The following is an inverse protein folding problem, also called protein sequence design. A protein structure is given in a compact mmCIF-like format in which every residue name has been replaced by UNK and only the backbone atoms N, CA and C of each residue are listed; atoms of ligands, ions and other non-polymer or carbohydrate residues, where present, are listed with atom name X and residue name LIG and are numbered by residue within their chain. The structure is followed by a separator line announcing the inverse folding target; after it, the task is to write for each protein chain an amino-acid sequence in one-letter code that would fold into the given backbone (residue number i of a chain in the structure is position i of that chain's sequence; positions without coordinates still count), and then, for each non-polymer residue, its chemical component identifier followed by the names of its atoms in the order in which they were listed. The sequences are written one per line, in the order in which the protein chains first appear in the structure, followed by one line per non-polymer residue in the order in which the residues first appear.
data_IF_498883834843
#
_entry.id   IF_498883834843
#
_cell.length_a   1.000
_cell.length_b   1.000
_cell.length_c   1.000
_cell.angle_alpha   90.00
_cell.angle_beta   90.00
_cell.angle_gamma   90.00
#
_symmetry.space_group_name_H-M   'P 1'
#
loop_
_entity.id
_entity.type
_entity.pdbx_description
1 polymer ?
#
# COMPACT_ATOMS: atom_id res chain seq x y z
N UNK A 1 9.12 -26.82 -19.02
CA UNK A 1 9.40 -26.87 -20.76
C UNK A 1 10.24 -26.62 -21.60
N UNK A 2 10.05 -26.62 -23.23
CA UNK A 2 11.67 -27.05 -23.43
C UNK A 2 11.83 -25.65 -23.95
N UNK A 3 10.58 -24.42 -23.71
CA UNK A 3 10.48 -22.51 -24.81
C UNK A 3 11.65 -22.01 -23.73
N UNK A 4 11.30 -22.41 -22.30
CA UNK A 4 11.62 -21.43 -20.56
C UNK A 4 13.24 -21.06 -21.38
N UNK A 5 14.08 -22.24 -21.42
CA UNK A 5 15.80 -21.13 -21.63
C UNK A 5 15.52 -20.73 -22.80
N UNK A 6 15.14 -20.72 -24.06
CA UNK A 6 14.98 -19.88 -25.01
C UNK A 6 14.68 -18.75 -24.91
N UNK A 7 13.63 -18.46 -23.74
CA UNK A 7 12.87 -16.99 -24.05
C UNK A 7 13.86 -15.99 -22.96
N UNK A 8 14.65 -16.90 -22.19
CA UNK A 8 15.41 -16.84 -20.47
C UNK A 8 16.83 -16.23 -21.56
N UNK A 9 17.01 -16.71 -22.76
CA UNK A 9 18.51 -16.72 -23.78
C UNK A 9 17.93 -14.62 -24.43
N UNK A 10 16.89 -14.84 -24.90
CA UNK A 10 16.54 -13.72 -25.24
C UNK A 10 16.73 -12.58 -24.58
N UNK A 11 15.70 -13.06 -23.66
CA UNK A 11 15.64 -11.63 -22.38
C UNK A 11 17.01 -11.21 -21.42
N UNK A 12 17.86 -12.27 -21.85
CA UNK A 12 19.53 -11.85 -21.39
C UNK A 12 20.28 -10.46 -22.01
N UNK A 13 19.71 -11.24 -24.15
CA UNK A 13 20.51 -10.49 -24.49
C UNK A 13 20.00 -9.05 -24.73
N UNK A 14 18.69 -8.77 -24.30
CA UNK A 14 17.69 -7.89 -24.95
C UNK A 14 18.34 -6.75 -23.74
N UNK A 15 18.80 -5.75 -24.46
CA UNK A 15 18.78 -4.75 -22.99
C UNK A 15 17.84 -4.10 -21.94
N UNK A 16 17.58 -2.85 -21.72
CA UNK A 16 17.17 -2.12 -20.78
C UNK A 16 16.17 -1.37 -21.90
N UNK A 17 15.06 -0.85 -21.20
CA UNK A 17 14.27 0.20 -21.61
C UNK A 17 13.21 -0.51 -22.51
N UNK A 18 13.25 0.44 -23.78
CA UNK A 18 12.31 -0.14 -25.32
C UNK A 18 12.20 -1.51 -25.73
N UNK A 19 13.36 -2.03 -26.21
CA UNK A 19 13.10 -3.07 -26.22
C UNK A 19 12.97 -4.43 -25.57
N UNK A 20 12.98 -3.68 -24.36
CA UNK A 20 12.48 -4.97 -23.09
C UNK A 20 10.67 -4.92 -22.93
N UNK A 21 10.26 -3.96 -23.26
CA UNK A 21 8.86 -3.21 -23.36
C UNK A 21 8.22 -4.48 -24.67
N UNK A 22 9.08 -3.87 -25.79
CA UNK A 22 8.24 -4.59 -27.23
C UNK A 22 8.23 -6.38 -27.17
N UNK A 23 9.76 -6.59 -26.19
CA UNK A 23 9.76 -8.11 -26.05
C UNK A 23 8.19 -8.26 -25.11
N UNK A 24 7.91 -7.82 -24.04
CA UNK A 24 6.80 -8.48 -23.07
C UNK A 24 5.59 -8.33 -24.29
N UNK A 25 5.40 -7.09 -24.69
CA UNK A 25 4.39 -7.30 -25.79
C UNK A 25 4.39 -9.06 -27.10
N UNK A 26 5.62 -8.76 -27.61
CA UNK A 26 5.97 -10.07 -28.20
C UNK A 26 5.37 -11.29 -27.32
N UNK A 27 6.06 -11.48 -26.24
CA UNK A 27 5.29 -12.42 -25.45
C UNK A 27 3.80 -12.70 -25.07
N UNK A 28 2.88 -11.56 -24.62
CA UNK A 28 2.13 -11.69 -24.16
C UNK A 28 1.37 -11.95 -25.54
N UNK A 29 1.35 -10.99 -26.73
CA UNK A 29 0.77 -11.25 -27.73
C UNK A 29 0.88 -12.86 -28.14
N UNK A 30 2.16 -12.93 -28.29
CA UNK A 30 2.59 -14.59 -29.24
C UNK A 30 2.10 -15.71 -27.89
N UNK A 31 1.97 -15.49 -27.17
CA UNK A 31 1.62 -16.49 -26.05
C UNK A 31 -0.09 -16.48 -26.34
N UNK A 32 -1.29 -15.28 -26.33
CA UNK A 32 -1.94 -15.34 -26.79
C UNK A 32 -2.53 -16.33 -27.97
N UNK A 33 -1.87 -15.45 -29.14
CA UNK A 33 -2.24 -16.35 -30.67
C UNK A 33 -2.03 -17.70 -30.27
N UNK A 34 -0.92 -17.85 -29.75
CA UNK A 34 -0.66 -19.81 -29.73
C UNK A 34 -1.49 -20.61 -28.43
N UNK A 35 -2.07 -19.66 -27.82
CA UNK A 35 -3.14 -20.68 -27.45
C UNK A 35 -4.75 -20.50 -27.86
N UNK A 36 -4.80 -19.29 -28.93
CA UNK A 36 -6.02 -19.36 -29.58
C UNK A 36 -6.21 -20.48 -30.79
N UNK A 37 -4.96 -20.42 -31.60
CA UNK A 37 -4.49 -21.35 -32.34
C UNK A 37 -5.22 -23.40 -32.22
N UNK A 38 -4.94 -23.34 -30.68
CA UNK A 38 -4.89 -24.39 -30.31
C UNK A 38 -6.38 -24.66 -29.44
N UNK A 39 -7.20 -23.12 -29.90
CA UNK A 39 -8.63 -23.38 -29.22
C UNK A 39 -8.73 -23.27 -28.03
N UNK A 40 -7.76 -22.28 -27.32
CA UNK A 40 -7.87 -22.02 -26.07
C UNK A 40 -8.07 -20.55 -25.76
N UNK A 41 -8.59 -19.94 -24.85
CA UNK A 41 -8.43 -18.36 -24.70
C UNK A 41 -6.75 -17.90 -24.67
N UNK A 42 -6.88 -16.76 -25.35
CA UNK A 42 -5.39 -15.91 -25.38
C UNK A 42 -5.38 -15.85 -23.49
N UNK A 43 -5.97 -15.03 -23.25
CA UNK A 43 -5.29 -14.84 -21.69
C UNK A 43 -4.61 -15.35 -20.91
N UNK A 44 -4.96 -17.24 -20.91
CA UNK A 44 -4.23 -18.23 -20.97
C UNK A 44 -2.89 -18.22 -21.15
N UNK A 45 -2.72 -17.91 -22.46
CA UNK A 45 -1.68 -18.62 -23.04
C UNK A 45 -0.32 -17.39 -22.75
N UNK A 46 -1.08 -15.75 -22.55
CA UNK A 46 -0.14 -14.79 -21.92
C UNK A 46 0.08 -15.36 -20.64
N UNK A 47 -0.50 -15.69 -19.69
CA UNK A 47 -0.84 -15.87 -18.11
C UNK A 47 0.45 -17.34 -18.17
N UNK A 48 0.83 -18.15 -19.12
CA UNK A 48 1.34 -19.27 -19.43
C UNK A 48 2.71 -18.83 -19.43
N UNK A 49 2.81 -17.73 -20.26
CA UNK A 49 4.48 -17.33 -20.77
C UNK A 49 4.92 -16.38 -19.74
N UNK A 50 4.05 -15.57 -18.64
CA UNK A 50 4.19 -14.99 -17.63
C UNK A 50 4.80 -15.28 -16.72
N UNK A 51 4.28 -16.61 -16.13
CA UNK A 51 4.95 -17.53 -15.34
C UNK A 51 6.03 -17.98 -15.51
N UNK A 52 6.24 -18.46 -16.63
CA UNK A 52 7.31 -19.04 -17.51
C UNK A 52 8.98 -17.51 -17.59
N UNK A 53 8.19 -16.52 -17.06
CA UNK A 53 9.60 -15.42 -17.34
C UNK A 53 9.79 -15.35 -16.02
N UNK A 54 8.68 -15.36 -15.00
CA UNK A 54 8.84 -15.18 -13.38
C UNK A 54 9.85 -15.22 -12.91
N UNK A 55 10.76 -15.91 -12.99
CA UNK A 55 11.93 -16.54 -12.36
C UNK A 55 13.75 -15.97 -13.14
N UNK A 56 12.88 -15.03 -13.92
CA UNK A 56 14.08 -14.42 -14.59
C UNK A 56 14.81 -12.97 -13.63
N UNK A 57 15.91 -12.50 -14.04
CA UNK A 57 16.37 -11.51 -13.21
C UNK A 57 15.84 -10.43 -13.68
N UNK A 58 15.51 -10.19 -14.16
CA UNK A 58 14.51 -9.13 -15.11
C UNK A 58 13.35 -8.84 -15.27
N UNK A 59 12.63 -10.13 -14.81
CA UNK A 59 10.60 -10.19 -14.53
C UNK A 59 11.04 -9.00 -13.96
N UNK A 60 10.73 -8.84 -13.10
CA UNK A 60 10.62 -7.65 -12.33
C UNK A 60 10.62 -6.53 -12.88
N UNK A 61 11.74 -5.93 -13.65
CA UNK A 61 11.56 -5.07 -14.73
C UNK A 61 10.37 -4.65 -15.75
N UNK A 62 10.51 -5.99 -16.50
CA UNK A 62 9.73 -6.28 -17.45
C UNK A 62 8.21 -6.11 -17.16
N UNK A 63 8.11 -6.55 -15.62
CA UNK A 63 6.81 -6.30 -15.61
C UNK A 63 6.35 -5.08 -15.22
N UNK A 64 7.19 -4.18 -14.24
CA UNK A 64 6.61 -2.79 -14.03
C UNK A 64 6.75 -1.69 -15.10
N UNK A 65 7.75 -2.09 -16.20
CA UNK A 65 7.68 -1.67 -17.66
C UNK A 65 6.22 -1.67 -18.15
N UNK A 66 5.92 -3.12 -18.23
CA UNK A 66 4.18 -3.53 -18.94
C UNK A 66 3.18 -2.88 -18.01
N UNK A 67 3.04 -2.65 -16.49
CA UNK A 67 2.10 -2.26 -15.97
C UNK A 67 1.78 -0.50 -16.43
N UNK A 68 2.55 0.26 -16.90
CA UNK A 68 2.42 1.07 -17.70
C UNK A 68 2.00 1.52 -18.35
N UNK A 69 1.56 0.22 -19.82
CA UNK A 69 1.04 0.37 -20.90
C UNK A 69 -0.72 -0.13 -20.17
N UNK A 70 -0.43 -1.29 -19.17
CA UNK A 70 -1.81 -1.58 -19.17
C UNK A 70 -2.76 -0.73 -18.88
N UNK A 71 -2.26 0.35 -18.09
CA UNK A 71 -3.52 1.52 -17.41
C UNK A 71 -3.78 2.46 -19.23
N UNK A 72 -2.48 2.01 -20.03
CA UNK A 72 -2.96 3.05 -21.60
C UNK A 72 -4.04 2.06 -22.58
N UNK A 73 -3.82 0.90 -22.30
CA UNK A 73 -4.89 -0.15 -22.71
C UNK A 73 -6.01 -0.09 -22.19
N UNK A 74 -6.26 0.32 -20.88
CA UNK A 74 -7.54 0.43 -20.19
C UNK A 74 -8.27 1.64 -20.53
N UNK A 75 -7.58 2.96 -20.63
CA UNK A 75 -7.58 3.79 -20.65
C UNK A 75 -8.68 3.65 -21.80
N UNK A 76 -7.88 2.76 -22.91
CA UNK A 76 -8.60 2.73 -24.51
C UNK A 76 -9.63 2.37 -24.50
N UNK A 77 -10.03 0.88 -23.79
CA UNK A 77 -11.06 -0.11 -23.40
C UNK A 77 -12.73 0.69 -22.79
N UNK A 78 -12.12 1.80 -21.28
CA UNK A 78 -13.17 2.51 -21.23
C UNK A 78 -13.79 3.47 -22.54
N UNK A 79 -12.76 4.25 -23.19
CA UNK A 79 -12.88 5.09 -24.23
C UNK A 79 -13.99 4.64 -25.60
N UNK A 80 -13.37 2.98 -25.78
CA UNK A 80 -14.76 2.16 -26.50
C UNK A 80 -15.98 1.97 -25.95
N UNK A 81 -15.92 1.85 -24.94
CA UNK A 81 -17.11 1.60 -24.27
C UNK A 81 -18.19 2.91 -24.07
N UNK A 82 -17.54 3.78 -23.68
CA UNK A 82 -18.05 5.24 -23.53
C UNK A 82 -18.61 6.08 -25.15
N UNK A 83 -17.51 5.39 -26.02
CA UNK A 83 -17.76 5.73 -27.55
C UNK A 83 -19.13 4.70 -28.20
N UNK A 84 -19.50 3.75 -27.52
CA UNK A 84 -20.34 2.84 -28.18
C UNK A 84 -22.20 3.20 -27.95
N UNK A 85 -22.16 4.44 -27.28
CA UNK A 85 -23.33 4.98 -27.53
C UNK A 85 -23.68 5.87 -26.30
N UNK A 86 -24.56 7.53 -25.96
CA UNK A 86 -24.47 7.96 -25.32
C UNK A 86 -25.29 7.66 -23.99
N UNK A 87 -25.10 8.00 -22.68
CA UNK A 87 -25.57 7.02 -21.77
C UNK A 87 -27.22 7.56 -21.50
N UNK A 88 -28.41 6.93 -21.65
CA UNK A 88 -29.67 7.50 -21.28
C UNK A 88 -29.93 8.00 -19.63
N UNK A 89 -31.07 8.83 -19.66
CA UNK A 89 -31.19 8.80 -18.12
C UNK A 89 -31.55 7.79 -17.76
N UNK A 90 -32.04 6.65 -17.94
CA UNK A 90 -32.56 5.15 -17.45
C UNK A 90 -31.35 4.86 -17.07
N UNK A 91 -29.87 4.49 -18.25
CA UNK A 91 -28.94 4.07 -17.63
C UNK A 91 -27.84 4.74 -16.80
N UNK A 92 -28.28 6.22 -16.27
CA UNK A 92 -27.41 6.77 -15.58
C UNK A 92 -28.38 6.44 -14.09
N UNK A 93 -29.73 6.36 -14.21
CA UNK A 93 -30.40 5.97 -12.87
C UNK A 93 -29.82 4.82 -12.05
N UNK A 94 -29.98 3.44 -13.35
CA UNK A 94 -30.09 2.62 -13.01
C UNK A 94 -28.30 2.38 -11.83
N UNK A 95 -27.35 2.75 -12.84
CA UNK A 95 -26.21 3.33 -12.52
C UNK A 95 -25.85 3.73 -11.14
N UNK A 96 -26.86 5.53 -10.72
CA UNK A 96 -26.75 5.38 -9.72
C UNK A 96 -27.45 4.77 -8.25
N UNK A 97 -28.38 3.79 -8.73
CA UNK A 97 -28.91 2.66 -7.94
C UNK A 97 -28.11 1.80 -7.20
N UNK A 98 -27.49 1.19 -8.00
CA UNK A 98 -25.87 0.44 -8.17
C UNK A 98 -24.88 0.64 -7.49
N UNK A 99 -24.34 2.00 -7.79
CA UNK A 99 -23.18 2.70 -6.40
C UNK A 99 -23.09 2.28 -5.32
N UNK A 100 -24.73 2.73 -4.52
CA UNK A 100 -24.75 2.64 -2.89
C UNK A 100 -24.33 1.39 -2.68
N UNK A 101 -24.46 0.00 -3.15
CA UNK A 101 -23.92 -0.97 -3.18
C UNK A 101 -22.22 -1.20 -2.75
N UNK A 102 -21.33 -0.23 -2.89
CA UNK A 102 -19.91 -0.08 -2.34
C UNK A 102 -20.04 -0.24 -0.92
N UNK A 103 -20.83 0.71 -0.55
CA UNK A 103 -20.88 0.79 0.76
C UNK A 103 -21.23 -0.90 1.90
N UNK A 104 -22.58 -1.34 1.33
CA UNK A 104 -22.11 -2.71 1.68
C UNK A 104 -21.06 -4.06 1.69
N UNK A 105 -20.86 -3.54 0.28
CA UNK A 105 -19.39 -4.40 -0.08
C UNK A 105 -18.26 -3.63 0.87
N UNK A 106 -17.93 -2.55 1.07
CA UNK A 106 -16.93 -1.93 2.42
C UNK A 106 -17.45 -2.66 3.90
N UNK A 107 -18.61 -2.62 4.12
CA UNK A 107 -19.17 -3.16 5.22
C UNK A 107 -18.75 -4.63 5.80
N UNK A 108 -19.22 -5.45 4.78
CA UNK A 108 -19.22 -6.77 4.54
C UNK A 108 -17.27 -7.24 4.27
N UNK A 109 -16.41 -6.05 3.79
CA UNK A 109 -14.75 -6.38 3.88
C UNK A 109 -14.75 -6.19 5.42
N UNK A 110 -15.00 -4.84 5.91
CA UNK A 110 -14.75 -4.57 7.94
C UNK A 110 -15.04 -5.80 8.38
N UNK A 111 -16.38 -6.45 7.93
CA UNK A 111 -16.47 -7.58 9.18
C UNK A 111 -15.81 -8.95 8.89
N UNK A 112 -15.43 -8.88 7.33
CA UNK A 112 -14.62 -9.75 7.79
C UNK A 112 -13.03 -9.81 7.91
N UNK A 113 -12.58 -9.05 7.64
CA UNK A 113 -11.10 -8.57 8.03
C UNK A 113 -11.41 -8.27 9.79
N UNK A 114 -12.39 -7.98 10.23
CA UNK A 114 -12.38 -7.93 11.55
C UNK A 114 -12.48 -9.14 12.33
N UNK A 115 -13.44 -10.20 11.67
CA UNK A 115 -13.31 -12.00 11.84
C UNK A 115 -11.94 -12.21 11.72
N UNK A 116 -10.98 -11.76 10.76
CA UNK A 116 -10.05 -12.74 10.56
C UNK A 116 -8.70 -11.89 11.62
N UNK A 117 -9.12 -11.02 12.93
CA UNK A 117 -8.19 -10.80 14.38
C UNK A 117 -7.42 -9.32 13.51
N UNK A 118 -8.04 -8.68 12.18
CA UNK A 118 -7.10 -7.57 12.16
C UNK A 118 -7.60 -6.51 12.89
N UNK A 119 -6.54 -5.49 13.15
CA UNK A 119 -7.40 -4.47 13.88
C UNK A 119 -8.48 -3.08 13.28
N UNK A 120 -9.52 -2.80 13.88
CA UNK A 120 -10.38 -1.91 13.44
C UNK A 120 -9.77 -0.95 12.67
N UNK A 121 -8.96 -0.42 13.01
CA UNK A 121 -8.55 0.67 12.00
C UNK A 121 -8.16 0.27 10.70
N UNK A 122 -7.12 -0.93 10.53
CA UNK A 122 -6.54 -1.60 9.74
C UNK A 122 -8.21 -1.95 8.64
N UNK A 123 -8.48 -2.72 9.30
CA UNK A 123 -9.89 -3.41 8.95
C UNK A 123 -10.99 -2.37 7.95
N UNK A 124 -10.85 -1.36 8.81
CA UNK A 124 -11.31 0.14 8.52
C UNK A 124 -11.14 0.78 7.43
N UNK A 125 -9.36 0.84 6.82
CA UNK A 125 -8.97 1.41 6.04
C UNK A 125 -8.69 0.82 4.84
N UNK A 126 -8.64 -0.88 5.18
CA UNK A 126 -8.53 -1.61 3.97
C UNK A 126 -10.11 -1.61 3.21
N UNK A 127 -11.01 -1.99 3.86
CA UNK A 127 -11.95 -2.42 3.42
C UNK A 127 -12.28 -1.00 2.21
N UNK A 128 -12.06 0.22 2.94
CA UNK A 128 -12.50 1.36 1.77
C UNK A 128 -11.89 1.50 0.45
N UNK A 129 -10.77 1.20 0.48
CA UNK A 129 -9.42 0.66 -0.30
C UNK A 129 -9.81 -0.33 -1.19
N UNK A 130 -10.18 -1.50 -0.94
CA UNK A 130 -11.16 -2.77 -2.02
C UNK A 130 -12.56 -2.22 -2.43
N UNK A 131 -13.25 -0.96 -2.00
CA UNK A 131 -14.35 -0.43 -1.84
C UNK A 131 -14.87 -0.15 -3.69
N UNK A 132 -14.00 -0.31 -4.31
CA UNK A 132 -14.33 -0.12 -5.34
C UNK A 132 -14.74 -0.95 -5.97
N UNK A 133 -15.51 -1.07 -7.22
CA UNK A 133 -15.93 -1.71 -8.82
C UNK A 133 -14.40 -2.14 -9.36
N UNK A 134 -14.15 -3.13 -9.49
CA UNK A 134 -12.89 -3.70 -10.22
C UNK A 134 -13.47 -3.41 -12.20
N UNK A 135 -12.19 -3.08 -12.86
CA UNK A 135 -12.21 -3.14 -13.97
C UNK A 135 -12.68 -4.61 -14.88
N UNK A 136 -12.43 -5.55 -13.96
CA UNK A 136 -12.05 -7.01 -14.49
C UNK A 136 -13.99 -7.33 -14.41
N UNK A 137 -14.75 -6.81 -13.85
CA UNK A 137 -16.48 -6.72 -13.67
C UNK A 137 -16.71 -6.58 -15.43
N UNK A 138 -16.18 -5.23 -15.69
CA UNK A 138 -16.50 -4.67 -17.01
C UNK A 138 -15.71 -5.28 -18.14
N UNK A 139 -15.10 -6.10 -18.19
CA UNK A 139 -14.25 -6.85 -18.84
C UNK A 139 -14.99 -8.42 -19.05
N UNK A 140 -15.87 -8.97 -18.32
CA UNK A 140 -16.42 -9.80 -18.10
C UNK A 140 -17.85 -9.47 -18.84
N UNK A 141 -18.34 -8.74 -18.24
CA UNK A 141 -19.64 -7.63 -18.43
C UNK A 141 -19.55 -8.09 -20.29
N UNK A 142 -18.24 -7.24 -20.98
CA UNK A 142 -18.14 -7.02 -22.27
C UNK A 142 -18.07 -8.68 -22.85
N UNK A 143 -17.10 -9.67 -22.46
CA UNK A 143 -17.06 -10.99 -23.16
C UNK A 143 -19.08 -11.10 -23.06
N UNK A 144 -19.79 -10.98 -21.73
CA UNK A 144 -20.87 -11.42 -21.71
C UNK A 144 -21.81 -10.94 -22.61
N UNK A 145 -21.70 -9.31 -23.33
CA UNK A 145 -22.67 -8.54 -24.45
C UNK A 145 -22.10 -9.39 -25.34
N UNK A 146 -20.87 -9.84 -25.53
CA UNK A 146 -20.78 -10.70 -26.71
C UNK A 146 -21.10 -11.71 -27.14
N UNK A 147 -21.14 -12.41 -26.05
CA UNK A 147 -22.19 -13.82 -26.45
C UNK A 147 -23.50 -13.93 -25.77
N UNK A 148 -23.89 -12.61 -26.04
CA UNK A 148 -25.52 -12.31 -25.98
C UNK A 148 -26.10 -12.58 -24.30
N UNK A 149 -25.42 -12.83 -23.54
CA UNK A 149 -25.73 -13.01 -22.29
C UNK A 149 -26.39 -11.80 -21.38
N UNK A 150 -25.54 -10.43 -21.99
CA UNK A 150 -25.86 -9.36 -21.49
C UNK A 150 -26.50 -8.75 -22.34
N UNK A 151 -27.51 -7.85 -22.26
CA UNK A 151 -27.52 -6.46 -23.01
C UNK A 151 -26.28 -5.61 -23.45
N UNK A 152 -26.44 -4.89 -24.13
CA UNK A 152 -25.18 -3.63 -24.16
C UNK A 152 -25.21 -2.56 -23.43
N UNK A 153 -26.82 -2.34 -23.12
CA UNK A 153 -27.17 -1.13 -22.29
C UNK A 153 -26.32 -1.51 -21.01
N UNK A 154 -26.40 -2.74 -20.60
CA UNK A 154 -25.75 -3.09 -18.94
C UNK A 154 -24.33 -2.51 -19.30
N UNK A 155 -23.27 -2.36 -20.32
CA UNK A 155 -21.99 -2.12 -20.54
C UNK A 155 -22.15 -0.63 -19.72
N UNK A 156 -22.83 -0.17 -20.68
CA UNK A 156 -22.72 1.45 -20.27
C UNK A 156 -23.49 1.39 -18.61
N UNK A 157 -24.22 0.56 -18.25
CA UNK A 157 -24.68 1.02 -16.70
C UNK A 157 -23.26 0.95 -15.55
N UNK A 158 -22.27 -0.47 -16.72
CA UNK A 158 -21.63 -1.01 -15.16
C UNK A 158 -20.59 0.14 -15.75
N UNK A 159 -20.06 0.50 -16.80
CA UNK A 159 -18.97 1.96 -16.61
C UNK A 159 -19.42 2.70 -16.18
N UNK A 160 -20.51 3.35 -15.93
CA UNK A 160 -21.00 4.90 -15.50
C UNK A 160 -20.78 4.32 -14.05
N UNK A 161 -21.61 3.19 -13.48
CA UNK A 161 -21.79 2.90 -11.93
C UNK A 161 -19.51 2.40 -11.17
N UNK A 162 -19.70 1.98 -12.47
CA UNK A 162 -17.44 1.97 -11.79
C UNK A 162 -16.98 3.42 -12.06
N UNK A 163 -17.39 4.36 -12.98
CA UNK A 163 -16.72 5.56 -12.71
C UNK A 163 -16.98 6.56 -11.56
N UNK A 164 -18.32 6.09 -11.08
CA UNK A 164 -19.09 7.38 -9.94
C UNK A 164 -18.40 6.13 -8.43
N UNK A 165 -17.80 4.63 -8.57
CA UNK A 165 -17.28 4.28 -7.72
C UNK A 165 -16.29 4.75 -7.48
N UNK A 166 -15.31 5.19 -8.55
CA UNK A 166 -14.16 5.84 -7.96
C UNK A 166 -14.01 7.00 -7.51
N UNK A 167 -14.88 7.83 -8.17
CA UNK A 167 -15.20 9.49 -7.43
C UNK A 167 -15.70 9.17 -6.29
N UNK A 168 -16.94 7.99 -5.71
CA UNK A 168 -17.37 7.87 -4.58
C UNK A 168 -15.54 7.92 -3.53
N UNK A 169 -15.20 6.70 -3.95
CA UNK A 169 -14.04 5.82 -2.99
C UNK A 169 -12.77 6.59 -3.18
N UNK A 170 -12.37 7.82 -4.39
CA UNK A 170 -11.54 9.00 -3.93
C UNK A 170 -11.85 9.97 -2.89
N UNK A 171 -13.57 10.11 -2.44
CA UNK A 171 -13.82 11.27 -1.74
C UNK A 171 -13.77 10.24 -0.44
N UNK A 172 -14.28 9.58 -0.47
CA UNK A 172 -13.46 8.42 1.35
C UNK A 172 -12.68 8.18 1.62
N UNK A 173 -11.60 8.23 0.67
CA UNK A 173 -10.20 8.21 0.67
C UNK A 173 -9.31 9.20 1.34
N UNK A 174 -10.25 10.23 0.87
CA UNK A 174 -9.84 12.09 1.32
C UNK A 174 -10.30 11.72 3.24
N UNK A 175 -11.45 11.44 3.02
CA UNK A 175 -12.29 11.63 4.55
C UNK A 175 -11.97 10.70 5.46
N UNK A 176 -10.87 9.59 5.09
CA UNK A 176 -11.37 8.69 6.26
C UNK A 176 -10.22 8.27 7.53
N UNK A 177 -9.33 9.72 7.46
CA UNK A 177 -9.17 9.90 8.89
C UNK A 177 -9.81 10.58 9.85
N UNK A 178 -10.80 11.14 9.34
CA UNK A 178 -11.78 11.99 10.43
C UNK A 178 -12.60 11.35 10.22
N UNK A 179 -13.17 10.42 9.47
CA UNK A 179 -14.29 9.43 9.47
C UNK A 179 -13.82 8.41 10.68
N UNK A 180 -12.94 7.74 10.50
CA UNK A 180 -12.48 7.25 11.91
C UNK A 180 -12.12 7.28 12.92
N UNK A 181 -11.29 8.77 13.07
CA UNK A 181 -11.14 9.36 14.29
C UNK A 181 -12.70 10.04 14.88
N UNK A 182 -13.83 10.30 14.33
CA UNK A 182 -15.31 10.92 14.85
C UNK A 182 -15.87 9.65 15.63
N UNK A 183 -15.43 8.42 15.09
CA UNK A 183 -16.25 7.44 15.28
C UNK A 183 -15.12 6.04 16.04
N UNK A 184 -13.95 6.51 15.98
CA UNK A 184 -13.36 5.32 16.69
C UNK A 184 -13.80 4.33 17.74
N UNK A 185 -14.27 4.75 19.08
CA UNK A 185 -15.11 3.91 19.94
C UNK A 185 -15.48 3.20 19.37
N UNK A 186 -16.97 3.33 18.56
CA UNK A 186 -17.72 2.27 17.25
C UNK A 186 -16.92 1.36 16.81
N UNK A 187 -15.47 1.69 16.51
CA UNK A 187 -14.85 1.04 15.17
C UNK A 187 -14.66 -0.10 16.70
N UNK A 188 -13.67 0.22 17.55
CA UNK A 188 -13.12 -0.15 18.05
C UNK A 188 -14.17 -1.72 18.94
N UNK A 189 -15.41 -1.23 19.24
CA UNK A 189 -16.33 -2.40 19.56
C UNK A 189 -16.00 -3.46 18.66
N UNK A 190 -16.63 -3.36 16.91
CA UNK A 190 -16.67 -4.22 16.45
C UNK A 190 -15.46 -5.45 16.34
N UNK A 191 -14.07 -4.88 16.70
CA UNK A 191 -12.70 -5.56 16.86
C UNK A 191 -12.75 -6.66 17.50
N UNK A 192 -12.26 -7.88 17.44
CA UNK A 192 -12.12 -9.06 18.39
C UNK A 192 -11.33 -8.64 19.22
N UNK A 193 -11.50 -9.04 20.48
CA UNK A 193 -10.25 -9.53 21.56
C UNK A 193 -8.88 -10.00 21.11
N UNK A 194 -9.41 -11.26 20.24
CA UNK A 194 -7.91 -11.69 19.60
C UNK A 194 -7.47 -11.18 18.46
N UNK A 195 -5.93 -10.78 18.65
CA UNK A 195 -5.28 -9.73 17.52
C UNK A 195 -4.13 -10.53 17.10
N UNK A 196 -3.39 -10.37 16.02
CA UNK A 196 -2.40 -11.06 15.13
C UNK A 196 -1.30 -10.58 15.85
N UNK A 197 -0.50 -10.92 15.92
CA UNK A 197 0.69 -10.64 16.33
C UNK A 197 1.57 -9.44 16.33
N UNK A 198 1.31 -9.21 14.98
CA UNK A 198 1.74 -7.73 14.02
C UNK A 198 0.98 -6.79 14.66
N UNK A 199 -0.36 -6.71 15.30
CA UNK A 199 -1.49 -6.01 15.73
C UNK A 199 -1.56 -5.22 16.80
N UNK A 200 -0.67 -6.76 17.84
CA UNK A 200 -0.09 -6.41 19.19
C UNK A 200 0.44 -4.96 19.41
N UNK A 201 -0.11 -4.16 20.78
CA UNK A 201 1.13 -2.85 21.06
C UNK A 201 1.58 -3.44 21.45
N UNK A 202 3.22 -2.07 21.13
CA UNK A 202 4.20 -3.04 21.33
C UNK A 202 4.66 -2.93 22.60
N UNK A 203 5.66 -4.04 23.40
CA UNK A 203 5.79 -4.27 24.53
C UNK A 203 6.96 -3.33 24.68
N UNK A 204 6.70 -2.60 25.36
CA UNK A 204 7.79 -1.00 25.26
C UNK A 204 8.11 -0.76 27.22
N UNK A 205 8.14 -2.43 27.75
CA UNK A 205 8.67 -2.37 28.98
C UNK A 205 8.58 -1.23 29.75
N UNK A 206 7.79 -0.41 30.14
CA UNK A 206 7.72 0.67 30.69
C UNK A 206 8.23 1.78 30.32
N UNK A 207 9.11 2.19 28.97
CA UNK A 207 10.05 3.14 28.50
C UNK A 207 9.21 4.53 28.75
N UNK A 208 9.83 5.05 29.22
CA UNK A 208 9.61 6.83 29.34
C UNK A 208 10.15 7.81 27.76
N UNK A 209 11.55 6.82 27.62
CA UNK A 209 12.19 7.88 26.41
C UNK A 209 12.63 6.70 25.34
N UNK A 210 11.55 7.39 24.08
CA UNK A 210 11.71 6.79 22.66
C UNK A 210 12.74 7.43 21.94
N UNK A 211 13.78 6.61 21.09
CA UNK A 211 15.19 7.35 20.31
C UNK A 211 14.21 6.73 18.81
N UNK A 212 14.00 6.92 17.76
CA UNK A 212 13.48 7.12 16.57
C UNK A 212 15.09 7.18 15.94
N UNK A 213 15.51 6.57 14.81
CA UNK A 213 16.33 6.05 14.00
C UNK A 213 17.64 4.96 15.15
N UNK A 214 17.85 3.94 14.82
CA UNK A 214 19.10 3.76 15.85
C UNK A 214 20.07 3.43 14.42
N UNK A 215 20.39 4.31 13.97
CA UNK A 215 21.94 4.40 12.74
C UNK A 215 22.88 5.02 13.88
N UNK A 216 24.00 5.75 13.33
CA UNK A 216 25.11 6.12 14.20
C UNK A 216 25.03 7.25 15.27
N UNK A 217 24.43 8.00 14.88
CA UNK A 217 23.63 9.22 15.71
C UNK A 217 22.35 8.57 17.18
N UNK A 218 21.45 7.84 16.54
CA UNK A 218 20.97 7.04 17.24
C UNK A 218 21.06 6.51 18.53
N UNK A 219 22.06 5.46 18.27
CA UNK A 219 22.77 4.67 19.02
C UNK A 219 23.46 4.84 20.00
N UNK A 220 24.65 6.12 19.34
CA UNK A 220 25.02 7.28 20.83
C UNK A 220 23.72 7.82 21.71
N UNK A 221 23.10 8.22 21.33
CA UNK A 221 22.22 9.05 21.79
C UNK A 221 21.55 7.80 22.84
N UNK A 222 20.79 6.57 22.73
CA UNK A 222 20.26 5.28 23.31
C UNK A 222 21.55 5.39 24.25
N UNK A 223 22.34 4.94 24.25
CA UNK A 223 23.81 4.92 24.90
C UNK A 223 23.42 5.82 26.28
N UNK A 224 23.92 7.48 25.77
CA UNK A 224 23.46 8.20 26.89
C UNK A 224 22.47 8.46 27.53
N UNK A 225 21.14 8.16 26.64
CA UNK A 225 19.98 8.28 27.73
C UNK A 225 19.60 6.82 28.74
N UNK A 226 20.07 5.54 28.13
CA UNK A 226 20.27 4.79 29.04
C UNK A 226 21.08 4.83 30.31
N UNK A 227 22.29 5.56 30.27
CA UNK A 227 23.31 5.98 31.27
C UNK A 227 22.17 7.30 32.67
N UNK A 228 21.14 7.76 31.95
CA UNK A 228 20.59 8.73 33.14
C UNK A 228 19.24 8.18 33.21
N UNK A 229 18.58 7.49 32.45
CA UNK A 229 17.59 7.05 32.57
C UNK A 229 17.15 5.70 33.01
N UNK A 230 17.91 4.94 32.47
CA UNK A 230 18.51 3.55 32.63
C UNK A 230 17.92 2.54 31.78
N UNK A 231 16.80 1.17 32.12
CA UNK A 231 16.33 0.43 31.41
C UNK A 231 15.02 1.11 30.67
N UNK A 232 14.49 2.05 31.08
CA UNK A 232 13.16 2.83 30.48
C UNK A 232 13.42 3.72 29.33
N UNK A 233 14.34 3.27 28.36
CA UNK A 233 14.82 3.52 27.21
C UNK A 233 14.47 2.54 25.48
N UNK A 234 13.48 3.13 24.82
CA UNK A 234 13.31 2.12 23.57
C UNK A 234 13.81 2.63 22.57
N UNK A 235 14.69 2.20 21.59
CA UNK A 235 15.20 2.75 20.34
C UNK A 235 13.80 2.15 19.27
N UNK A 236 13.90 2.86 18.29
CA UNK A 236 12.66 2.34 17.16
C UNK A 236 13.71 2.49 15.91
N UNK A 237 13.66 1.48 15.05
CA UNK A 237 14.19 1.52 13.46
C UNK A 237 12.98 1.05 12.79
N UNK A 238 13.03 1.17 11.27
CA UNK A 238 12.53 0.53 10.25
C UNK A 238 13.21 -0.62 9.80
N UNK A 239 14.81 -0.70 9.50
CA UNK A 239 15.09 -1.60 9.39
C UNK A 239 15.75 -2.74 10.29
N UNK A 240 14.37 -4.11 9.93
CA UNK A 240 15.04 -5.22 10.96
C UNK A 240 16.23 -5.23 10.92
N UNK A 241 17.20 -5.44 9.98
CA UNK A 241 18.87 -6.11 9.90
C UNK A 241 19.38 -4.75 11.23
N UNK A 242 19.32 -3.59 11.19
CA UNK A 242 19.67 -2.90 12.33
C UNK A 242 18.90 -2.97 13.65
N UNK A 243 17.86 -3.67 14.06
CA UNK A 243 16.60 -3.89 15.05
C UNK A 243 17.91 -5.04 15.30
N UNK A 244 17.78 -5.90 14.31
CA UNK A 244 18.15 -7.33 14.79
C UNK A 244 19.72 -6.79 15.86
N UNK A 245 21.01 -5.98 14.94
CA UNK A 245 21.82 -5.92 15.37
C UNK A 245 21.78 -5.39 16.65
N UNK A 246 21.50 -4.37 16.34
CA UNK A 246 21.01 -3.04 17.90
C UNK A 246 20.42 -4.51 19.15
N UNK A 247 19.72 -5.06 19.04
CA UNK A 247 19.35 -6.24 19.72
C UNK A 247 20.26 -7.45 20.71
N UNK A 248 21.08 -8.03 19.82
CA UNK A 248 22.18 -8.53 19.93
C UNK A 248 23.22 -7.72 20.81
N UNK A 249 23.39 -6.52 21.02
CA UNK A 249 24.08 -5.78 21.98
C UNK A 249 23.40 -5.22 23.22
N UNK A 250 22.47 -6.16 23.55
CA UNK A 250 21.63 -6.19 24.68
C UNK A 250 20.69 -4.62 24.80
N UNK A 251 20.25 -4.12 24.09
CA UNK A 251 19.67 -2.80 23.45
C UNK A 251 17.72 -3.13 23.30
N UNK A 252 17.15 -2.37 23.77
CA UNK A 252 16.02 -2.52 23.45
C UNK A 252 15.13 -1.49 22.34
N UNK A 253 14.98 -2.10 20.99
CA UNK A 253 15.44 -1.61 20.42
C UNK A 253 13.77 -2.84 19.61
N UNK A 254 13.13 -1.35 19.21
CA UNK A 254 11.43 -2.12 18.07
C UNK A 254 11.44 -1.60 16.99
N UNK A 255 11.08 -2.85 15.62
CA UNK A 255 10.84 -2.72 14.46
C UNK A 255 10.09 -1.94 14.28
N UNK A 256 9.82 -0.74 13.55
CA UNK A 256 8.92 0.21 13.34
C UNK A 256 8.97 1.48 12.51
N UNK A 257 8.00 1.76 11.89
CA UNK A 257 7.84 2.97 10.57
C UNK A 257 6.94 4.13 11.97
N UNK A 258 7.88 5.02 12.16
CA UNK A 258 7.44 5.92 12.83
C UNK A 258 6.94 7.30 12.01
N UNK A 259 6.74 6.82 10.55
CA UNK A 259 6.10 8.11 9.91
C UNK A 259 4.68 7.23 9.76
N UNK A 260 4.52 6.12 10.20
CA UNK A 260 3.48 5.46 10.05
C UNK A 260 2.33 6.02 11.41
N UNK A 261 1.24 6.70 11.27
CA UNK A 261 0.43 6.72 11.80
C UNK A 261 -0.36 5.42 12.92
N UNK A 262 -0.27 4.09 12.38
CA UNK A 262 -0.33 3.12 13.31
C UNK A 262 0.55 2.61 14.08
N UNK A 263 1.85 3.06 13.93
CA UNK A 263 3.06 3.13 15.11
C UNK A 263 2.34 3.74 16.21
N UNK A 264 2.27 4.91 15.84
CA UNK A 264 1.93 6.00 17.28
C UNK A 264 0.96 5.41 18.11
N UNK A 265 -0.25 4.85 17.53
CA UNK A 265 -1.55 3.93 18.01
C UNK A 265 -1.12 3.24 19.00
N UNK A 266 -0.13 1.88 18.65
CA UNK A 266 0.53 1.09 18.97
C UNK A 266 1.36 1.20 19.95
N UNK A 267 2.37 2.51 19.78
CA UNK A 267 3.36 2.40 21.12
C UNK A 267 2.73 3.52 22.25
N UNK A 268 1.48 4.16 21.89
CA UNK A 268 1.13 5.14 22.72
C UNK A 268 -0.04 4.21 23.77
N UNK A 269 0.00 2.97 22.93
CA UNK A 269 -1.26 2.30 23.86
C UNK A 269 -1.14 1.71 25.83
N UNK A 270 0.26 2.61 26.02
CA UNK A 270 0.54 2.01 27.34
C UNK A 270 0.62 3.57 28.10
N UNK A 271 1.04 4.63 26.94
CA UNK A 271 1.06 6.38 27.72
C UNK A 271 2.05 6.85 28.81
N UNK A 272 3.71 5.56 28.75
CA UNK A 272 4.37 5.45 29.34
C UNK A 272 5.08 6.72 28.67
N UNK A 273 5.43 7.01 27.24
CA UNK A 273 6.37 7.37 26.83
C UNK A 273 6.16 9.22 27.13
N UNK A 274 7.44 9.79 27.93
CA UNK A 274 7.43 11.42 28.23
C UNK A 274 8.40 12.08 27.48
N UNK A 275 9.59 11.74 26.50
CA UNK A 275 10.32 12.13 25.68
C UNK A 275 10.90 10.85 24.61
N UNK A 276 10.41 11.88 23.16
CA UNK A 276 10.65 11.19 21.94
C UNK A 276 12.24 11.92 21.43
N UNK A 277 12.66 11.32 21.18
CA UNK A 277 14.38 12.09 20.22
C UNK A 277 14.33 11.50 18.99
N UNK A 278 14.34 12.12 17.54
CA UNK A 278 14.02 12.00 16.52
C UNK A 278 16.04 11.80 16.11
N UNK A 279 16.23 10.70 15.36
CA UNK A 279 17.32 11.14 15.51
C UNK A 279 17.73 9.93 13.51
N UNK A 280 16.61 11.01 12.85
CA UNK A 280 16.44 10.80 11.16
C UNK A 280 17.61 11.43 10.26
N UNK A 281 17.78 10.28 8.89
CA UNK A 281 18.74 10.96 8.37
C UNK A 281 18.52 12.74 7.61
N UNK A 282 17.37 12.83 7.59
CA UNK A 282 16.95 14.01 7.09
C UNK A 282 15.55 14.91 7.84
N UNK A 283 15.40 16.25 7.49
CA UNK A 283 14.68 16.91 7.96
C UNK A 283 12.80 16.50 7.58
N UNK A 284 13.23 16.16 5.98
CA UNK A 284 11.74 16.06 5.92
C UNK A 284 10.96 14.57 6.69
N UNK A 285 11.77 13.53 6.54
CA UNK A 285 11.15 12.44 7.96
C UNK A 285 11.01 13.08 8.61
N UNK A 286 11.73 14.23 9.44
CA UNK A 286 11.38 14.42 10.83
C UNK A 286 10.34 15.36 10.96
N UNK A 287 9.96 15.94 10.18
CA UNK A 287 8.93 17.23 9.65
C UNK A 287 7.51 15.60 9.63
N UNK A 288 7.34 14.66 9.05
CA UNK A 288 6.50 13.33 8.81
C UNK A 288 6.47 13.00 9.99
N UNK A 289 7.63 12.85 10.98
CA UNK A 289 7.36 11.65 11.97
C UNK A 289 6.40 12.74 12.92
N UNK A 290 6.57 14.14 13.11
CA UNK A 290 6.28 15.20 14.00
C UNK A 290 4.80 15.59 14.00
N UNK A 291 4.21 15.24 12.31
CA UNK A 291 3.02 15.64 12.00
C UNK A 291 2.24 14.18 12.62
N UNK A 292 2.82 12.88 12.36
CA UNK A 292 2.15 12.10 12.74
C UNK A 292 1.98 12.06 14.82
N UNK A 293 3.33 12.50 15.70
CA UNK A 293 3.49 12.18 16.84
C UNK A 293 2.23 13.36 17.29
N UNK A 294 1.96 14.54 16.16
CA UNK A 294 0.70 15.56 16.70
C UNK A 294 -0.79 15.04 16.45
N UNK A 295 -0.95 14.16 15.32
CA UNK A 295 -2.08 13.45 14.65
C UNK A 295 -2.78 12.21 15.73
N UNK A 296 -1.25 11.96 16.78
CA UNK A 296 -1.32 10.89 17.85
C UNK A 296 -2.05 11.22 18.68
N UNK A 297 -1.68 12.76 19.11
CA UNK A 297 -2.32 13.25 20.32
C UNK A 297 -1.14 13.11 21.35
N UNK A 298 0.30 12.90 21.00
CA UNK A 298 1.40 12.95 21.73
C UNK A 298 1.55 14.06 22.82
N UNK A 299 1.76 14.49 23.85
CA UNK A 299 1.91 15.62 25.07
C UNK A 299 2.91 15.56 25.95
N UNK A 300 4.04 14.44 25.46
CA UNK A 300 5.61 14.80 25.59
C UNK A 300 6.11 15.70 25.41
N UNK A 301 7.35 15.65 25.65
CA UNK A 301 8.28 16.47 24.96
C UNK A 301 9.45 16.15 23.39
N UNK A 302 9.50 16.42 22.93
CA UNK A 302 10.05 16.07 21.54
C UNK A 302 11.37 16.70 21.13
N UNK A 303 12.79 16.50 20.82
CA UNK A 303 13.54 17.11 20.86
C UNK A 303 14.41 16.18 19.42
N UNK A 304 14.61 16.89 18.25
CA UNK A 304 15.38 16.63 16.95
C UNK A 304 16.72 16.81 17.16
N UNK A 305 17.54 15.39 16.66
CA UNK A 305 19.31 15.68 16.41
C UNK A 305 19.66 15.88 15.07
N UNK A 306 19.63 16.99 15.24
CA UNK A 306 20.41 17.91 13.35
C UNK A 306 21.62 17.69 13.61
N UNK A 307 22.13 16.96 12.32
CA UNK A 307 23.76 16.43 11.94
C UNK A 307 23.86 18.01 11.74
N UNK A 308 24.76 18.58 12.01
CA UNK A 308 25.86 19.64 12.37
C UNK A 308 26.56 19.78 11.11
N UNK A 309 26.15 20.41 9.76
CA UNK A 309 27.20 20.74 8.41
C UNK A 309 28.26 21.35 9.32
N UNK A 310 29.57 20.58 8.95
CA UNK A 310 30.54 21.43 9.40
C UNK A 310 30.88 22.86 8.64
N UNK A 311 30.29 22.41 7.64
CA UNK A 311 30.40 24.23 6.29
C UNK A 311 29.98 25.36 7.25
N UNK A 312 28.66 25.13 7.93
CA UNK A 312 27.86 26.74 8.00
C UNK A 312 28.34 27.14 9.58
N UNK A 313 29.92 26.41 9.65
CA UNK A 313 30.46 27.24 11.05
C UNK A 313 31.61 28.28 10.88
N UNK A 314 31.70 28.22 9.35
CA UNK A 314 32.92 28.95 9.04
C UNK A 314 32.66 30.12 8.18
N UNK A 315 31.40 30.57 7.81
CA UNK A 315 31.15 32.17 7.30
C UNK A 315 30.69 33.09 8.54
N UNK A 316 31.04 33.15 9.66
CA UNK A 316 30.26 34.00 10.77
C UNK A 316 31.89 34.56 11.06
N UNK A 317 32.58 34.91 10.88
CA UNK A 317 33.92 35.45 11.55
C UNK A 317 34.88 36.35 10.68
N UNK A 318 33.90 36.95 10.34
CA UNK A 318 34.72 38.25 9.55
C UNK A 318 33.78 39.64 9.17
#
# INVERSE_FOLDING_TARGET
LPLRPVLHVILQRIGHGELLVLYGFLLALGGAETFELVGLKGDLGALVVGVMMSSHVKADELSKNMLNFKDLCLLGFFLSIGLSGPPSVGTALVAALITPLILFKSALFFSLLAAFKLRARTSFFASLNLTNFSEFGLIIAAVGASNGWLSTEWLTVLAIAMSLSFAVAACLSALNPIIYSARRAFWSRLQRAERLPDDLPFDIQGAKVSIIGMGGIGTGTYDRMREVFGETVVGVDIDPKTVGNQRATGRNVLVGDPADADFWDRMQATHTIELVMLALPNLNTDLAVLAQLKAAGFTGKVAAMAKSNPRSVRSGSE
#
